data_IF_455429316004
#
_entry.id   IF_455429316004
#
_cell.length_a   1.000
_cell.length_b   1.000
_cell.length_c   1.000
_cell.angle_alpha   90.00
_cell.angle_beta   90.00
_cell.angle_gamma   90.00
#
_symmetry.space_group_name_H-M   'P 1'
#
loop_
_entity.id
_entity.type
_entity.pdbx_description
1 polymer ?
#
# COMPACT_ATOMS: atom_id res chain seq x y z
N UNK A 1 -13.08 -6.13 -7.13
CA UNK A 1 -11.86 -5.79 -6.44
C UNK A 1 -11.70 -4.65 -5.42
N UNK A 2 -12.99 -3.62 -5.34
CA UNK A 2 -12.69 -2.53 -4.16
C UNK A 2 -13.71 -3.53 -2.86
N UNK A 3 -14.64 -4.15 -3.17
CA UNK A 3 -15.65 -4.70 -2.15
C UNK A 3 -15.07 -5.89 -1.76
N UNK A 4 -13.70 -6.95 -2.26
CA UNK A 4 -12.57 -7.46 -2.04
C UNK A 4 -11.97 -7.02 -1.25
N UNK A 5 -11.03 -5.95 -1.63
CA UNK A 5 -10.22 -4.78 -0.52
C UNK A 5 -11.08 -4.83 0.91
N UNK A 6 -11.95 -3.98 0.62
CA UNK A 6 -12.78 -4.11 1.79
C UNK A 6 -12.64 -4.97 3.25
N UNK A 7 -13.11 -6.71 2.47
CA UNK A 7 -13.56 -7.27 3.29
C UNK A 7 -11.97 -7.98 3.76
N UNK A 8 -11.17 -7.88 2.75
CA UNK A 8 -9.63 -8.36 3.23
C UNK A 8 -9.00 -7.75 4.12
N UNK A 9 -9.29 -6.23 4.15
CA UNK A 9 -8.46 -5.35 5.16
C UNK A 9 -9.20 -5.62 6.75
N UNK A 10 -10.53 -5.67 6.37
CA UNK A 10 -11.80 -5.95 7.86
C UNK A 10 -11.54 -7.39 8.60
N UNK A 11 -11.58 -8.52 8.05
CA UNK A 11 -11.87 -9.62 8.02
C UNK A 11 -10.84 -10.35 8.23
N UNK A 12 -9.11 -10.22 7.48
CA UNK A 12 -7.91 -10.73 7.26
C UNK A 12 -6.98 -9.54 7.94
N UNK A 13 -7.11 -8.84 7.90
CA UNK A 13 -5.84 -8.06 8.80
C UNK A 13 -6.54 -6.98 9.69
N UNK A 14 -7.55 -7.49 10.09
CA UNK A 14 -8.94 -6.66 11.33
C UNK A 14 -8.45 -5.39 11.41
N UNK A 15 -7.71 -4.81 10.19
CA UNK A 15 -8.20 -3.17 10.00
C UNK A 15 -9.79 -2.23 9.59
N UNK A 16 -9.80 -1.65 10.21
CA UNK A 16 -11.39 -0.76 9.79
C UNK A 16 -10.85 0.27 8.55
N UNK A 17 -11.27 -0.29 7.49
CA UNK A 17 -11.37 -0.03 6.22
C UNK A 17 -11.78 1.43 5.87
N UNK A 18 -11.96 2.21 7.00
CA UNK A 18 -12.50 3.65 7.29
C UNK A 18 -10.95 4.17 7.47
N UNK A 19 -10.14 3.75 7.81
CA UNK A 19 -8.99 4.41 8.30
C UNK A 19 -7.75 4.26 7.21
N UNK A 20 -8.94 3.96 6.34
CA UNK A 20 -7.66 3.43 4.47
C UNK A 20 -8.10 4.90 3.93
N UNK A 21 -6.82 5.26 2.72
CA UNK A 21 -7.28 6.35 1.97
C UNK A 21 -8.48 5.67 1.15
N UNK A 22 -9.70 6.53 1.19
CA UNK A 22 -10.87 6.03 0.41
C UNK A 22 -10.81 6.72 -1.28
N UNK A 23 -11.27 5.77 -1.81
CA UNK A 23 -10.46 5.77 -3.61
C UNK A 23 -12.32 5.88 -4.17
N UNK A 24 -12.32 6.86 -5.04
CA UNK A 24 -13.30 7.20 -5.63
C UNK A 24 -13.41 6.45 -7.06
N UNK A 25 -13.78 5.42 -6.53
CA UNK A 25 -14.06 4.57 -8.30
C UNK A 25 -15.14 5.27 -9.20
N UNK A 26 -16.04 5.63 -8.74
CA UNK A 26 -16.42 6.74 -10.00
C UNK A 26 -15.36 7.82 -10.71
N UNK A 27 -14.76 8.51 -10.38
CA UNK A 27 -13.29 9.52 -10.76
C UNK A 27 -12.26 8.66 -11.62
N UNK A 28 -11.90 7.32 -10.86
CA UNK A 28 -11.10 6.02 -11.86
C UNK A 28 -12.06 5.59 -13.16
N UNK A 29 -13.56 5.75 -13.15
CA UNK A 29 -14.07 5.29 -14.20
C UNK A 29 -14.06 6.14 -15.10
N UNK A 30 -14.90 7.33 -14.68
CA UNK A 30 -14.79 8.13 -15.71
C UNK A 30 -13.76 9.24 -16.10
N UNK A 31 -12.86 9.38 -15.80
CA UNK A 31 -11.88 10.91 -16.26
C UNK A 31 -10.54 10.01 -15.59
N UNK A 32 -10.44 8.80 -15.51
CA UNK A 32 -8.84 8.34 -15.21
C UNK A 32 -7.96 8.95 -14.36
N UNK A 33 -8.71 9.55 -13.45
CA UNK A 33 -8.47 10.23 -12.35
C UNK A 33 -6.71 9.63 -11.63
N UNK A 34 -5.80 10.29 -12.12
CA UNK A 34 -4.39 9.58 -11.93
C UNK A 34 -4.17 9.74 -9.87
N UNK A 35 -5.31 10.63 -9.59
CA UNK A 35 -4.65 10.39 -7.51
C UNK A 35 -5.24 9.19 -7.18
N UNK A 36 -6.99 9.06 -7.80
CA UNK A 36 -7.60 7.86 -7.12
C UNK A 36 -7.19 6.99 -7.76
N UNK A 37 -6.45 5.95 -8.69
CA UNK A 37 -5.96 5.14 -9.35
C UNK A 37 -4.76 4.78 -8.55
N UNK A 38 -4.06 6.40 -7.92
CA UNK A 38 -2.78 6.00 -6.97
C UNK A 38 -3.21 5.87 -5.36
N UNK A 39 -4.71 5.95 -5.21
CA UNK A 39 -5.21 5.73 -3.91
C UNK A 39 -5.20 3.72 -3.69
N UNK A 40 -5.90 3.96 -4.72
CA UNK A 40 -6.00 2.38 -5.53
C UNK A 40 -4.62 1.39 -5.47
N UNK A 41 -3.62 1.83 -6.13
CA UNK A 41 -2.26 1.27 -5.86
C UNK A 41 -2.32 1.08 -4.52
N UNK A 42 -2.13 2.30 -3.69
CA UNK A 42 -1.70 2.24 -2.44
C UNK A 42 -2.36 0.92 -1.35
N UNK A 43 -3.83 0.76 -1.65
CA UNK A 43 -4.33 0.01 -1.09
C UNK A 43 -3.75 -1.43 -1.36
N UNK A 44 -3.05 -2.03 -2.31
CA UNK A 44 -2.89 -3.17 -2.98
C UNK A 44 -1.21 -3.09 -2.52
N UNK A 45 -0.30 -2.32 -2.67
CA UNK A 45 0.91 -2.28 -1.86
C UNK A 45 0.65 -2.62 -0.51
N UNK A 46 -0.01 -1.97 0.51
CA UNK A 46 0.03 -2.09 1.55
C UNK A 46 -0.43 -3.75 2.24
N UNK A 47 -1.57 -4.04 1.70
CA UNK A 47 -1.83 -5.87 1.62
C UNK A 47 -0.63 -6.61 0.99
N UNK A 48 0.35 -6.46 0.18
CA UNK A 48 1.86 -7.19 0.00
C UNK A 48 2.87 -6.78 0.78
N UNK A 49 2.62 -5.98 1.88
CA UNK A 49 3.99 -5.18 2.65
C UNK A 49 3.53 -6.00 3.67
N UNK A 50 2.24 -6.33 4.04
CA UNK A 50 1.56 -6.92 5.68
C UNK A 50 1.68 -8.42 5.75
N UNK A 51 2.22 -9.06 4.22
CA UNK A 51 2.34 -10.30 4.31
C UNK A 51 3.69 -10.51 4.59
N UNK A 52 4.00 -11.11 6.18
CA UNK A 52 5.28 -11.61 6.52
C UNK A 52 6.22 -11.71 5.19
N UNK A 53 7.46 -11.27 5.46
CA UNK A 53 8.33 -11.20 4.19
C UNK A 53 8.19 -11.98 3.00
N UNK A 54 7.16 -11.13 2.37
CA UNK A 54 7.81 -11.51 0.64
C UNK A 54 9.04 -10.88 0.39
N UNK A 55 9.76 -11.87 0.46
CA UNK A 55 11.08 -10.94 0.13
C UNK A 55 11.61 -10.94 -1.66
N UNK A 56 10.12 -11.59 -2.19
CA UNK A 56 10.19 -10.97 -3.74
C UNK A 56 9.65 -9.87 -3.74
N UNK A 57 8.78 -9.61 -2.79
CA UNK A 57 8.20 -8.00 -3.42
C UNK A 57 9.46 -7.01 -2.75
N UNK A 58 9.81 -7.47 -1.52
CA UNK A 58 11.42 -5.97 -1.08
C UNK A 58 12.67 -5.70 -2.95
N UNK A 59 12.84 -6.97 -3.10
CA UNK A 59 13.08 -7.46 -4.73
C UNK A 59 12.38 -6.73 -5.65
N UNK A 60 11.45 -6.76 -5.71
CA UNK A 60 10.48 -6.11 -6.64
C UNK A 60 11.12 -4.56 -6.49
N UNK A 61 10.54 -4.04 -5.76
CA UNK A 61 10.39 -2.64 -4.89
C UNK A 61 11.89 -2.25 -4.92
N UNK A 62 12.97 -2.68 -5.04
CA UNK A 62 14.56 -2.55 -5.02
C UNK A 62 14.87 -2.25 -6.73
N UNK A 63 14.03 -3.39 -7.65
CA UNK A 63 14.46 -2.62 -8.85
C UNK A 63 13.73 -1.53 -9.24
N UNK A 64 12.55 -0.85 -9.05
CA UNK A 64 12.23 0.27 -9.24
C UNK A 64 13.71 1.52 -9.11
N UNK A 65 13.43 2.51 -9.70
CA UNK A 65 13.82 3.57 -9.92
C UNK A 65 14.01 4.77 -8.45
N UNK A 66 14.98 5.27 -8.44
CA UNK A 66 15.27 5.77 -7.15
C UNK A 66 14.27 6.68 -6.42
N UNK A 67 13.31 7.80 -7.28
CA UNK A 67 12.13 8.18 -7.96
C UNK A 67 11.04 7.61 -6.81
N UNK A 68 11.00 6.34 -7.80
CA UNK A 68 9.84 5.60 -7.28
C UNK A 68 10.14 4.86 -5.79
N UNK A 69 11.42 4.06 -5.68
CA UNK A 69 11.13 3.81 -4.64
C UNK A 69 11.37 4.87 -3.32
N UNK A 70 11.84 5.86 -3.20
CA UNK A 70 11.14 7.18 -2.12
C UNK A 70 9.91 7.30 -1.86
N UNK A 71 8.82 7.65 -3.07
CA UNK A 71 7.17 8.33 -3.06
C UNK A 71 6.71 6.70 -2.33
N UNK A 72 7.41 5.04 -2.60
CA UNK A 72 6.62 3.74 -1.86
C UNK A 72 7.22 3.60 -0.62
N UNK A 73 8.27 3.98 0.23
CA UNK A 73 8.96 4.53 1.17
C UNK A 73 8.12 5.11 2.14
N UNK A 74 8.17 5.89 1.37
CA UNK A 74 7.14 7.46 2.33
C UNK A 74 5.56 6.85 2.56
N UNK A 75 5.14 6.46 1.59
CA UNK A 75 3.87 5.14 1.44
C UNK A 75 3.82 4.21 2.76
N UNK A 76 5.24 3.39 2.55
CA UNK A 76 4.88 2.06 3.35
C UNK A 76 5.08 2.69 4.90
N UNK A 77 6.17 4.07 5.40
CA UNK A 77 6.20 4.69 6.69
C UNK A 77 4.61 5.24 6.78
N UNK A 78 4.12 5.61 6.03
CA UNK A 78 2.59 6.62 6.45
C UNK A 78 1.92 5.22 7.18
N UNK A 79 1.80 4.07 6.44
CA UNK A 79 1.08 3.27 6.64
C UNK A 79 0.82 2.43 7.93
N UNK A 80 2.54 2.44 7.78
CA UNK A 80 3.44 1.81 9.80
C UNK A 80 3.07 2.33 10.65
N UNK A 81 3.35 4.62 10.51
CA UNK A 81 2.28 5.18 11.50
C UNK A 81 0.97 4.37 11.60
N UNK A 82 0.18 3.97 10.76
CA UNK A 82 -1.38 4.28 11.11
C UNK A 82 -1.45 2.86 12.00
N UNK A 83 -0.97 1.91 11.91
CA UNK A 83 -1.12 0.60 12.88
C UNK A 83 -0.16 0.19 14.22
N UNK A 84 0.73 0.67 14.45
CA UNK A 84 1.83 0.58 15.33
C UNK A 84 2.66 -0.72 15.10
N UNK A 85 2.77 -0.57 14.12
CA UNK A 85 3.58 -1.96 12.86
C UNK A 85 4.97 -1.60 13.36
N UNK A 86 5.98 -2.29 14.25
CA UNK A 86 7.30 -2.56 14.33
C UNK A 86 7.53 -2.40 12.57
N UNK A 87 8.43 -1.18 12.55
CA UNK A 87 8.82 -0.56 11.02
C UNK A 87 9.69 -2.15 10.29
N UNK A 88 9.57 -2.87 8.93
CA UNK A 88 10.59 -4.04 8.54
C UNK A 88 11.54 -2.80 8.44
N UNK A 89 12.64 -3.38 9.07
CA UNK A 89 13.84 -2.70 8.72
C UNK A 89 14.54 -2.76 7.30
N UNK A 90 14.95 -1.33 7.31
CA UNK A 90 15.09 -0.37 6.21
C UNK A 90 16.28 -1.25 5.00
N UNK A 91 16.07 -1.95 3.50
CA UNK A 91 16.55 -2.83 3.06
C UNK A 91 18.14 -1.83 2.97
N UNK A 92 18.35 -0.63 3.18
CA UNK A 92 19.53 0.37 2.81
C UNK A 92 20.45 0.08 3.68
N UNK A 93 20.51 -1.38 4.52
CA UNK A 93 21.95 -1.36 4.81
C UNK A 93 22.65 -2.27 4.00
N UNK A 94 23.21 -1.72 2.93
CA UNK A 94 24.27 -2.01 2.25
C UNK A 94 24.61 -0.70 1.55
#
# INVERSE_FOLDING_TARGET
MHRMMTRYYEEILRIPFDKMPQVNLNEIAKESNAQEIFKLCQLVLFITVERENNAVVVERLQRLTEQSQGVVMNYIEEVSRVQEIECIPSPLEF
#
